data_IF_803965824839
#
_entry.id   IF_803965824839
#
_cell.length_a   1.000
_cell.length_b   1.000
_cell.length_c   1.000
_cell.angle_alpha   90.00
_cell.angle_beta   90.00
_cell.angle_gamma   90.00
#
_symmetry.space_group_name_H-M   'P 1'
#
loop_
_entity.id
_entity.type
_entity.pdbx_description
1 polymer ?
#
# COMPACT_ATOMS: atom_id res chain seq x y z
N UNK A 1 5.99 7.39 -25.35
CA UNK A 1 5.69 7.85 -23.99
C UNK A 1 5.66 6.78 -23.02
N UNK A 2 6.32 6.98 -21.80
CA UNK A 2 6.46 6.43 -20.60
C UNK A 2 5.39 6.68 -19.17
N UNK A 3 4.82 5.78 -19.56
CA UNK A 3 3.41 5.35 -18.56
C UNK A 3 4.64 5.65 -16.60
N UNK A 4 4.03 6.69 -16.02
CA UNK A 4 4.58 6.85 -14.56
C UNK A 4 4.06 5.79 -13.78
N UNK A 5 4.57 5.31 -12.66
CA UNK A 5 4.30 4.52 -11.54
C UNK A 5 4.68 4.99 -10.37
N UNK A 6 3.35 4.78 -9.52
CA UNK A 6 3.42 5.26 -8.29
C UNK A 6 3.25 3.68 -7.22
N UNK A 7 3.82 4.23 -6.27
CA UNK A 7 4.15 2.37 -5.23
C UNK A 7 3.95 3.53 -4.37
N UNK A 8 2.67 2.84 -3.42
CA UNK A 8 2.18 3.32 -1.83
C UNK A 8 2.52 2.59 -0.99
N UNK A 9 2.81 2.31 0.55
CA UNK A 9 3.47 1.84 1.26
C UNK A 9 2.54 2.42 2.56
N UNK A 10 1.73 1.55 2.95
CA UNK A 10 1.07 1.60 4.38
C UNK A 10 -0.07 0.86 5.08
N UNK A 11 -0.55 1.06 6.03
CA UNK A 11 -1.70 0.78 6.51
C UNK A 11 -3.52 0.51 5.79
N UNK A 12 -4.29 0.39 6.57
CA UNK A 12 -5.86 0.53 6.07
C UNK A 12 -5.97 1.89 5.07
N UNK A 13 -5.69 2.93 6.48
CA UNK A 13 -5.86 4.62 5.78
C UNK A 13 -4.83 4.73 4.45
N UNK A 14 -3.99 4.17 4.28
CA UNK A 14 -2.86 4.36 3.20
C UNK A 14 -3.98 3.61 2.28
N UNK A 15 -4.22 2.67 2.13
CA UNK A 15 -5.45 2.14 1.14
C UNK A 15 -6.40 2.75 0.84
N UNK A 16 -7.04 3.19 1.40
CA UNK A 16 -8.22 4.04 1.10
C UNK A 16 -7.99 5.18 0.15
N UNK A 17 -6.46 5.75 1.03
CA UNK A 17 -5.86 7.03 -0.20
C UNK A 17 -5.44 6.89 -1.21
N UNK A 18 -5.10 5.69 -1.33
CA UNK A 18 -4.67 5.04 -3.27
C UNK A 18 -5.72 4.88 -3.61
N UNK A 19 -7.38 4.84 -3.31
CA UNK A 19 -8.30 4.64 -4.29
C UNK A 19 -8.61 5.89 -4.34
N UNK A 20 -8.37 6.80 -3.84
CA UNK A 20 -8.81 8.24 -3.81
C UNK A 20 -8.03 9.32 -5.05
N UNK A 21 -6.54 8.86 -4.87
CA UNK A 21 -5.46 9.72 -5.62
C UNK A 21 -5.83 8.59 -7.06
N UNK A 22 -5.86 7.48 -7.12
CA UNK A 22 -7.02 6.61 -8.40
C UNK A 22 -7.71 7.51 -9.25
N UNK A 23 -8.72 7.69 -8.39
CA UNK A 23 -9.95 8.47 -9.58
C UNK A 23 -9.44 9.49 -9.99
N UNK A 24 -8.75 10.35 -8.68
CA UNK A 24 -8.21 11.61 -9.46
C UNK A 24 -7.05 11.67 -11.18
N UNK A 25 -6.68 10.55 -10.68
CA UNK A 25 -5.47 10.39 -11.99
C UNK A 25 -6.88 10.16 -13.01
N UNK A 26 -7.91 9.33 -13.01
CA UNK A 26 -8.70 9.57 -13.99
C UNK A 26 -9.59 10.67 -13.96
N UNK A 27 -9.88 11.31 -13.24
CA UNK A 27 -10.09 12.60 -12.85
C UNK A 27 -9.47 13.79 -13.68
N UNK A 28 -8.26 13.75 -13.93
CA UNK A 28 -7.18 14.62 -14.38
C UNK A 28 -6.41 14.20 -15.91
N UNK A 29 -7.37 12.76 -16.62
CA UNK A 29 -6.64 12.03 -17.21
C UNK A 29 -4.94 12.13 -17.40
N UNK A 30 -4.38 11.45 -16.39
CA UNK A 30 -3.56 10.92 -15.79
C UNK A 30 -2.70 9.46 -16.30
N UNK A 31 -2.43 9.33 -16.98
CA UNK A 31 -1.79 8.12 -17.32
C UNK A 31 -0.79 7.60 -16.58
N UNK A 32 -1.17 7.04 -15.73
CA UNK A 32 -0.01 7.03 -14.22
C UNK A 32 -0.96 5.66 -13.58
N UNK A 33 -0.06 4.60 -13.19
CA UNK A 33 -0.49 3.60 -12.37
C UNK A 33 0.58 3.60 -10.95
N UNK A 34 -1.21 3.14 -10.11
CA UNK A 34 -0.78 3.33 -8.80
C UNK A 34 -0.87 1.58 -8.26
N UNK A 35 -0.03 1.58 -7.47
CA UNK A 35 0.08 -0.12 -6.81
C UNK A 35 0.58 0.04 -5.22
N UNK A 36 -0.81 -0.18 -4.27
CA UNK A 36 -0.62 -0.26 -3.06
C UNK A 36 0.17 -1.15 -2.54
N UNK A 37 0.96 -1.07 -1.68
CA UNK A 37 2.02 -2.23 -0.65
C UNK A 37 1.30 -1.98 0.64
N UNK A 38 0.26 -3.24 0.90
CA UNK A 38 -0.19 -3.11 2.48
C UNK A 38 1.06 -3.22 3.60
N UNK A 39 1.12 -2.84 4.65
CA UNK A 39 2.15 -2.73 6.06
C UNK A 39 1.45 -2.95 6.92
N UNK A 40 1.06 -3.58 7.37
CA UNK A 40 0.37 -3.87 9.05
C UNK A 40 1.81 -4.44 9.77
N UNK A 41 2.20 -4.11 11.07
CA UNK A 41 2.84 -5.01 11.90
C UNK A 41 2.47 -5.61 12.70
N UNK A 42 1.00 -5.60 12.74
CA UNK A 42 0.16 -6.49 13.56
C UNK A 42 -0.30 -7.74 12.89
N UNK A 43 0.14 -7.85 11.44
CA UNK A 43 -0.49 -8.80 10.59
C UNK A 43 -1.79 -9.54 10.14
N UNK A 44 -2.30 -8.13 10.20
CA UNK A 44 -3.84 -8.68 10.67
C UNK A 44 -4.76 -8.71 9.15
N UNK A 45 -3.92 -8.42 7.79
CA UNK A 45 -4.10 -8.09 6.63
C UNK A 45 -5.15 -9.53 6.22
N UNK A 46 -6.31 -9.74 6.51
CA UNK A 46 -7.46 -10.65 5.85
C UNK A 46 -6.68 -11.51 4.84
N UNK A 47 -6.21 -11.14 3.72
CA UNK A 47 -5.54 -11.66 2.56
C UNK A 47 -3.93 -12.28 2.78
N UNK A 48 -3.20 -11.63 3.11
CA UNK A 48 -2.12 -12.12 3.47
C UNK A 48 -1.47 -13.07 4.66
N UNK A 49 -0.73 -13.82 4.41
CA UNK A 49 -0.26 -14.63 5.65
C UNK A 49 0.81 -14.07 6.27
N UNK A 50 1.54 -13.23 5.86
CA UNK A 50 2.71 -12.67 6.19
C UNK A 50 2.48 -10.90 5.82
N UNK A 51 2.51 -9.95 6.88
CA UNK A 51 3.17 -9.05 6.04
C UNK A 51 4.87 -8.47 6.78
N UNK A 52 5.30 -7.78 5.93
CA UNK A 52 6.58 -7.31 6.72
C UNK A 52 6.55 -6.39 7.61
N UNK A 53 8.20 -6.60 8.33
CA UNK A 53 8.05 -6.13 9.20
C UNK A 53 7.67 -7.28 10.70
N UNK A 54 6.52 -7.70 10.66
CA UNK A 54 6.21 -8.54 11.80
C UNK A 54 6.83 -9.34 12.28
N UNK A 55 7.84 -10.21 11.70
CA UNK A 55 8.89 -10.86 12.60
C UNK A 55 10.22 -10.33 13.64
N UNK A 56 10.84 -9.44 12.48
CA UNK A 56 11.49 -8.18 13.16
C UNK A 56 10.91 -7.63 14.54
N UNK A 57 9.49 -7.46 14.45
CA UNK A 57 9.04 -6.58 15.76
C UNK A 57 9.16 -7.61 17.16
N UNK A 58 8.45 -9.09 16.03
CA UNK A 58 8.43 -10.32 17.58
C UNK A 58 9.88 -10.25 17.91
N UNK A 59 10.65 -10.46 17.61
CA UNK A 59 12.49 -10.92 17.30
C UNK A 59 12.79 -9.18 18.68
N UNK A 60 12.09 -8.61 18.45
CA UNK A 60 13.00 -7.25 19.37
C UNK A 60 11.91 -6.76 20.26
N UNK A 61 10.43 -8.06 21.02
CA UNK A 61 9.50 -7.91 22.04
C UNK A 61 10.12 -8.82 22.99
N UNK A 62 10.99 -10.00 22.61
CA UNK A 62 12.00 -10.90 23.80
C UNK A 62 12.88 -10.24 24.48
#
# INVERSE_FOLDING_TARGET
MMAKKVYVIGGDGTMRGVVAIFEEFKRCDLRISITGIPKNLDNDIDIIDRAFGFQTAVESAQ
#
